data_IF_150056015961
#
_entry.id   IF_150056015961
#
_cell.length_a   1.000
_cell.length_b   1.000
_cell.length_c   1.000
_cell.angle_alpha   90.00
_cell.angle_beta   90.00
_cell.angle_gamma   90.00
#
_symmetry.space_group_name_H-M   'P 1'
#
loop_
_entity.id
_entity.type
_entity.pdbx_description
1 polymer ?
#
# COMPACT_ATOMS: atom_id res chain seq x y z
N UNK A 1 6.34 16.49 18.56
CA UNK A 1 6.41 14.41 19.38
C UNK A 1 6.82 14.65 20.81
N UNK A 2 6.82 15.77 21.52
CA UNK A 2 6.51 15.96 22.94
C UNK A 2 5.10 15.21 22.73
N UNK A 3 4.33 15.79 22.89
CA UNK A 3 2.73 15.80 23.25
C UNK A 3 2.33 14.00 23.15
N UNK A 4 2.97 13.43 22.28
CA UNK A 4 2.50 11.77 21.82
C UNK A 4 3.58 10.88 23.09
N UNK A 5 5.13 11.44 23.18
CA UNK A 5 5.95 10.99 24.41
C UNK A 5 5.24 11.38 25.94
N UNK A 6 4.89 12.42 26.20
CA UNK A 6 4.32 12.87 27.56
C UNK A 6 2.53 12.11 27.68
N UNK A 7 1.96 11.53 26.62
CA UNK A 7 0.53 10.66 26.51
C UNK A 7 1.08 9.30 27.09
N UNK A 8 2.69 8.65 26.26
CA UNK A 8 2.55 7.32 26.10
C UNK A 8 3.52 6.88 27.50
N UNK A 9 4.58 8.14 28.26
CA UNK A 9 4.81 7.77 29.15
C UNK A 9 3.98 8.00 30.77
N UNK A 10 2.86 8.03 30.75
CA UNK A 10 2.12 8.37 32.22
C UNK A 10 2.40 6.82 32.63
N UNK A 11 2.76 6.97 33.85
CA UNK A 11 2.68 5.54 35.08
C UNK A 11 0.72 5.48 35.42
N UNK A 12 0.65 4.08 34.52
CA UNK A 12 -0.60 3.35 34.93
C UNK A 12 -0.30 2.43 35.45
N UNK A 13 -1.07 1.98 36.53
CA UNK A 13 -0.89 0.53 37.35
C UNK A 13 -1.95 -0.39 36.69
N UNK A 14 -1.50 -1.18 36.76
CA UNK A 14 -2.87 -2.56 36.52
C UNK A 14 -2.39 -3.56 35.39
N UNK A 15 -3.41 -4.12 35.23
CA UNK A 15 -3.39 -5.22 33.93
C UNK A 15 -2.94 -4.47 32.65
N UNK A 16 -1.83 -5.26 31.67
CA UNK A 16 -1.15 -4.23 30.53
C UNK A 16 -2.43 -3.83 29.17
N UNK A 17 -3.52 -4.69 29.33
CA UNK A 17 -4.87 -4.05 28.73
C UNK A 17 -5.72 -2.82 29.22
N UNK A 18 -5.31 -2.66 30.85
CA UNK A 18 -5.85 -1.67 31.25
C UNK A 18 -4.93 -0.54 30.90
N UNK A 19 -3.78 -0.43 30.94
CA UNK A 19 -2.78 0.41 31.35
C UNK A 19 -2.96 1.04 29.31
N UNK A 20 -2.96 -0.02 28.52
CA UNK A 20 -3.07 0.48 27.13
C UNK A 20 -4.28 1.35 26.59
N UNK A 21 -5.14 1.20 27.47
CA UNK A 21 -6.70 1.74 27.25
C UNK A 21 -6.63 2.78 28.05
N UNK A 22 -5.85 3.48 29.01
CA UNK A 22 -5.82 4.70 29.83
C UNK A 22 -4.52 5.38 29.07
N UNK A 23 -3.34 4.59 28.61
CA UNK A 23 -2.60 5.67 28.03
C UNK A 23 -3.45 6.58 26.65
N UNK A 24 -3.95 5.42 25.69
CA UNK A 24 -4.80 5.92 24.53
C UNK A 24 -6.07 6.62 25.07
N UNK A 25 -6.49 6.79 26.47
CA UNK A 25 -7.50 7.98 26.43
C UNK A 25 -7.27 9.15 26.56
N UNK A 26 -6.27 8.89 27.75
CA UNK A 26 -5.25 10.31 28.12
C UNK A 26 -5.06 10.54 26.56
N UNK A 27 -4.19 10.05 25.49
CA UNK A 27 -3.46 10.53 24.53
C UNK A 27 -4.78 11.37 23.36
N UNK A 28 -6.01 10.53 23.78
CA UNK A 28 -7.35 11.18 22.44
C UNK A 28 -7.34 12.51 22.52
N UNK A 29 -7.25 13.97 23.68
CA UNK A 29 -7.45 14.59 23.93
C UNK A 29 -6.91 15.62 23.06
N UNK A 30 -5.02 15.03 23.70
CA UNK A 30 -4.26 16.23 22.75
C UNK A 30 -4.14 15.83 21.54
N UNK A 31 -4.67 14.60 20.98
CA UNK A 31 -4.27 14.55 19.78
C UNK A 31 -5.61 15.29 19.19
N UNK A 32 -6.95 15.62 19.59
CA UNK A 32 -8.23 16.22 19.08
C UNK A 32 -7.30 17.45 18.98
N UNK A 33 -7.09 18.26 20.03
CA UNK A 33 -6.28 19.71 19.87
C UNK A 33 -5.19 19.99 19.03
N UNK A 34 -4.60 18.79 18.69
CA UNK A 34 -3.36 19.11 17.33
C UNK A 34 -4.16 18.62 16.35
N UNK A 35 -4.86 18.29 16.00
CA UNK A 35 -5.56 17.61 14.92
C UNK A 35 -6.61 18.91 14.74
N UNK A 36 -7.42 19.94 15.69
CA UNK A 36 -8.00 20.93 15.07
C UNK A 36 -7.07 21.90 14.75
N UNK A 37 -5.43 22.39 15.57
CA UNK A 37 -4.91 23.21 15.74
C UNK A 37 -4.24 22.99 14.43
N UNK A 38 -4.19 22.27 13.84
CA UNK A 38 -2.99 22.04 11.92
C UNK A 38 -4.11 21.81 10.86
N UNK A 39 -4.94 21.08 11.41
CA UNK A 39 -5.92 20.11 10.04
C UNK A 39 -7.06 20.84 9.78
N UNK A 40 -8.00 21.28 11.21
CA UNK A 40 -8.83 22.65 10.76
C UNK A 40 -8.92 23.71 10.00
N UNK A 41 -9.94 23.34 8.82
CA UNK A 41 -10.44 24.31 7.91
C UNK A 41 -8.93 24.13 6.89
N UNK A 42 -8.69 22.92 6.92
CA UNK A 42 -7.82 22.37 6.00
C UNK A 42 -7.95 22.78 4.27
N UNK A 43 -9.13 22.75 3.90
CA UNK A 43 -9.49 23.26 2.66
C UNK A 43 -9.73 24.60 2.66
N UNK A 44 -10.32 25.47 3.31
CA UNK A 44 -10.25 26.65 3.53
C UNK A 44 -8.77 27.35 3.37
N UNK A 45 -7.98 26.65 4.12
CA UNK A 45 -6.16 26.80 3.65
C UNK A 45 -5.57 27.12 2.67
N UNK A 46 -5.91 25.49 2.11
CA UNK A 46 -5.53 25.09 0.34
C UNK A 46 -6.18 26.15 -0.48
N UNK A 47 -7.54 26.65 -0.02
CA UNK A 47 -8.06 27.49 -1.06
C UNK A 47 -7.17 28.65 -0.62
N UNK A 48 -7.45 29.57 0.58
CA UNK A 48 -6.71 30.71 0.20
C UNK A 48 -5.85 31.01 0.17
N UNK A 49 -4.56 29.73 -0.13
CA UNK A 49 -3.70 29.85 -0.52
C UNK A 49 -2.96 29.58 -1.98
N UNK A 50 -3.89 29.15 -2.72
CA UNK A 50 -4.27 28.88 -4.00
C UNK A 50 -4.96 30.43 -4.49
N UNK A 51 -5.75 31.04 -3.79
CA UNK A 51 -6.05 32.44 -4.24
C UNK A 51 -5.05 33.39 -4.47
N UNK A 52 -4.04 33.38 -2.97
CA UNK A 52 -3.09 34.12 -3.23
C UNK A 52 -2.01 33.92 -3.94
N UNK A 53 -1.75 32.91 -4.49
CA UNK A 53 -0.98 32.63 -5.26
C UNK A 53 -1.58 33.01 -6.97
N UNK A 54 -2.52 32.94 -7.35
CA UNK A 54 -3.24 33.53 -8.24
C UNK A 54 -3.37 35.13 -8.27
N UNK A 55 -3.57 35.81 -7.05
CA UNK A 55 -3.28 37.13 -6.83
C UNK A 55 -1.63 38.26 -7.08
N UNK A 56 -0.66 36.95 -6.60
CA UNK A 56 0.51 37.23 -6.66
C UNK A 56 1.17 37.00 -8.52
N UNK A 57 0.33 35.94 -8.76
CA UNK A 57 0.95 35.60 -10.48
C UNK A 57 0.02 36.81 -10.85
N UNK A 58 -1.26 37.11 -10.65
CA UNK A 58 -1.40 38.38 -11.88
C UNK A 58 -0.69 39.57 -11.66
N UNK A 59 -0.08 39.87 -10.18
CA UNK A 59 0.82 40.85 -10.07
C UNK A 59 1.98 41.17 -10.86
N UNK A 60 2.82 39.70 -10.94
CA UNK A 60 4.16 39.41 -11.88
C UNK A 60 3.95 39.40 -13.12
N UNK A 61 2.69 39.23 -13.69
CA UNK A 61 2.02 39.84 -14.84
C UNK A 61 2.19 40.85 -15.30
N UNK A 62 1.86 41.97 -14.35
CA UNK A 62 1.55 43.54 -14.89
C UNK A 62 2.90 43.65 -14.55
N UNK A 63 4.40 42.90 -13.96
CA UNK A 63 5.31 43.44 -13.10
C UNK A 63 6.58 42.61 -13.56
N UNK A 64 7.12 41.83 -13.85
CA UNK A 64 7.58 41.02 -14.51
C UNK A 64 8.99 40.97 -13.94
N UNK A 65 10.11 42.06 -14.05
CA UNK A 65 11.12 42.63 -13.64
C UNK A 65 11.12 42.39 -11.99
N UNK A 66 10.31 42.34 -11.56
CA UNK A 66 9.90 42.38 -10.14
C UNK A 66 10.67 41.15 -9.15
N UNK A 67 11.79 41.54 -8.35
CA UNK A 67 12.47 40.40 -8.07
C UNK A 67 11.58 39.81 -6.86
N UNK A 68 11.41 40.56 -6.26
CA UNK A 68 10.02 40.74 -4.74
C UNK A 68 9.22 39.91 -4.85
N UNK A 69 8.42 39.97 -6.16
CA UNK A 69 7.10 39.50 -6.38
C UNK A 69 7.25 38.25 -6.83
N UNK A 70 8.78 37.98 -7.61
CA UNK A 70 9.09 36.31 -7.94
C UNK A 70 9.31 35.60 -7.09
N UNK A 71 10.15 35.97 -5.73
CA UNK A 71 10.35 34.93 -4.97
C UNK A 71 8.55 35.47 -4.10
N UNK A 72 8.26 36.26 -4.12
CA UNK A 72 7.03 36.18 -3.65
C UNK A 72 5.81 34.55 -3.59
N UNK A 73 5.84 35.03 -5.17
CA UNK A 73 5.20 33.90 -6.10
C UNK A 73 5.84 32.72 -5.94
N UNK A 74 6.98 32.38 -5.73
CA UNK A 74 8.12 31.05 -5.14
C UNK A 74 7.85 30.40 -4.42
N UNK A 75 7.34 31.40 -3.37
CA UNK A 75 7.39 30.96 -1.32
C UNK A 75 5.69 30.76 -1.43
N UNK A 76 5.08 30.96 -2.99
CA UNK A 76 3.14 30.76 -2.34
C UNK A 76 3.04 29.43 -3.24
N UNK A 77 3.64 29.09 -4.25
CA UNK A 77 3.55 28.11 -4.62
C UNK A 77 4.07 26.44 -4.13
N UNK A 78 5.27 26.89 -3.15
CA UNK A 78 5.99 25.87 -2.18
C UNK A 78 4.59 25.79 -1.38
N UNK A 79 4.12 27.07 -0.54
CA UNK A 79 2.62 26.57 0.52
C UNK A 79 1.51 26.36 -0.42
N UNK A 80 0.89 25.91 -1.38
CA UNK A 80 -0.22 25.80 -1.88
C UNK A 80 0.33 23.99 -2.03
N UNK A 81 1.55 23.74 -2.76
CA UNK A 81 1.57 22.65 -2.65
C UNK A 81 2.05 21.64 -1.19
N UNK A 82 2.23 22.45 -0.86
CA UNK A 82 2.75 21.64 0.59
C UNK A 82 0.88 21.46 1.54
N UNK A 83 0.18 22.80 1.37
CA UNK A 83 -1.55 22.62 2.14
C UNK A 83 -1.98 21.51 0.59
N UNK A 84 -1.80 21.20 -0.43
CA UNK A 84 -2.81 20.36 -1.00
C UNK A 84 -2.31 19.28 -0.88
N UNK A 85 -0.97 18.57 -0.77
CA UNK A 85 -1.16 17.40 -0.19
C UNK A 85 -1.12 17.33 1.14
N UNK A 86 -1.33 18.51 2.24
CA UNK A 86 -1.86 18.25 3.52
C UNK A 86 -3.56 17.63 3.21
N UNK A 87 -4.42 18.61 2.56
CA UNK A 87 -5.46 17.89 2.63
C UNK A 87 -5.92 16.65 1.83
N UNK A 88 -4.76 16.58 0.85
CA UNK A 88 -5.14 14.59 0.52
C UNK A 88 -4.78 13.67 1.33
N UNK A 89 -3.69 14.24 2.04
CA UNK A 89 -3.43 13.23 3.80
C UNK A 89 -4.74 12.94 4.07
N UNK A 90 -5.35 14.32 4.39
CA UNK A 90 -6.23 14.20 5.39
C UNK A 90 -7.39 13.81 4.88
N UNK A 91 -8.11 13.90 3.65
CA UNK A 91 -9.42 13.04 3.17
C UNK A 91 -8.79 11.85 2.91
N UNK A 92 -7.91 11.48 2.95
CA UNK A 92 -7.11 10.07 2.42
C UNK A 92 -7.34 9.01 3.69
N UNK A 93 -7.09 9.56 4.73
CA UNK A 93 -7.29 9.12 6.20
C UNK A 93 -8.33 9.29 6.77
N UNK A 94 -9.55 10.35 6.77
CA UNK A 94 -10.62 10.16 6.76
C UNK A 94 -11.95 9.00 5.58
N UNK A 95 -11.29 8.93 4.69
CA UNK A 95 -11.56 7.66 4.15
C UNK A 95 -11.65 6.45 3.78
N UNK A 96 -9.99 6.29 5.26
CA UNK A 96 -9.50 4.92 5.21
C UNK A 96 -10.40 4.72 6.65
N UNK A 97 -10.76 5.47 7.21
CA UNK A 97 -11.56 5.48 8.69
C UNK A 97 -13.15 5.16 8.45
N UNK A 98 -13.33 5.83 7.39
CA UNK A 98 -14.81 5.48 7.12
C UNK A 98 -14.69 3.51 6.25
N UNK A 99 -13.97 3.48 5.39
CA UNK A 99 -14.02 2.10 4.96
C UNK A 99 -13.82 1.08 5.93
N UNK A 100 -12.79 1.68 7.29
CA UNK A 100 -12.42 0.50 8.02
C UNK A 100 -13.77 0.01 8.98
N UNK A 101 -15.08 1.49 9.24
CA UNK A 101 -15.99 1.40 9.61
C UNK A 101 -17.08 0.45 8.94
N UNK A 102 -17.14 0.92 7.41
CA UNK A 102 -18.11 0.19 6.86
C UNK A 102 -17.96 -1.14 5.80
N UNK A 103 -16.53 -1.30 5.61
CA UNK A 103 -16.38 -2.05 4.83
C UNK A 103 -16.43 -3.78 5.30
N UNK A 104 -16.06 -4.03 6.86
CA UNK A 104 -16.13 -4.96 7.41
C UNK A 104 -17.52 -5.54 7.70
N UNK A 105 -18.69 -4.71 7.05
CA UNK A 105 -19.99 -5.01 7.83
C UNK A 105 -20.60 -5.70 6.00
N UNK A 106 -20.20 -6.24 5.74
CA UNK A 106 -20.65 -6.67 3.95
C UNK A 106 -21.74 -5.51 3.44
N UNK A 107 -21.35 -3.91 3.42
CA UNK A 107 -22.34 -3.26 2.79
C UNK A 107 -22.73 -3.28 1.47
N UNK A 108 -23.53 -2.70 0.83
CA UNK A 108 -23.78 -2.28 -0.01
C UNK A 108 -22.48 -1.25 -1.17
N UNK A 109 -21.73 -0.84 -0.29
CA UNK A 109 -20.56 0.07 -0.74
C UNK A 109 -19.06 -0.70 -0.68
N UNK A 110 -19.38 -2.11 -0.01
CA UNK A 110 -18.01 -3.10 -0.09
C UNK A 110 -18.33 -3.83 -1.15
N UNK A 111 -19.49 -3.94 -1.83
CA UNK A 111 -19.40 -4.89 -3.11
C UNK A 111 -19.51 -3.87 -4.06
N UNK A 112 -19.87 -2.51 -4.12
CA UNK A 112 -19.93 -1.87 -5.03
C UNK A 112 -17.99 -1.36 -4.94
N UNK A 113 -17.36 -1.06 -4.10
CA UNK A 113 -15.96 -1.33 -4.44
C UNK A 113 -15.15 -2.78 -4.52
N UNK A 114 -15.70 -3.63 -4.49
CA UNK A 114 -15.35 -4.68 -4.86
C UNK A 114 -15.45 -4.96 -6.41
N UNK A 115 -16.77 -4.62 -6.76
CA UNK A 115 -16.80 -4.64 -8.26
C UNK A 115 -16.28 -3.58 -9.01
N UNK A 116 -15.58 -2.43 -8.18
CA UNK A 116 -15.16 -1.28 -9.06
C UNK A 116 -13.39 -2.21 -9.02
N UNK A 117 -13.12 -2.55 -7.83
CA UNK A 117 -10.92 -3.01 -8.11
C UNK A 117 -11.29 -3.98 -8.94
N UNK A 118 -12.43 -5.32 -9.27
CA UNK A 118 -12.68 -6.43 -10.08
C UNK A 118 -12.45 -5.99 -11.39
N UNK A 119 -13.43 -4.54 -11.72
CA UNK A 119 -13.25 -3.81 -12.95
C UNK A 119 -11.95 -3.26 -13.34
N UNK A 120 -11.41 -2.76 -12.45
CA UNK A 120 -9.90 -1.70 -12.43
C UNK A 120 -9.03 -2.72 -12.64
N UNK A 121 -8.79 -3.54 -11.92
CA UNK A 121 -7.68 -4.78 -12.17
C UNK A 121 -7.94 -5.61 -13.61
N UNK A 122 -9.26 -5.57 -14.02
CA UNK A 122 -9.26 -6.43 -15.13
C UNK A 122 -8.33 -6.29 -16.59
N UNK A 123 -8.06 -6.33 -16.59
CA UNK A 123 -7.15 -6.68 -17.86
C UNK A 123 -7.66 -7.32 -19.38
N UNK A 124 -8.42 -5.82 -19.84
CA UNK A 124 -9.28 -6.51 -20.95
C UNK A 124 -8.77 -6.97 -22.09
N UNK A 125 -7.48 -6.23 -22.51
CA UNK A 125 -6.50 -6.10 -23.87
C UNK A 125 -4.91 -5.92 -23.55
N UNK A 126 -4.39 -7.14 -24.26
CA UNK A 126 -2.82 -6.89 -23.89
C UNK A 126 -2.60 -6.89 -25.52
N UNK A 127 -1.05 -6.19 -26.05
CA UNK A 127 -0.68 -5.78 -27.42
C UNK A 127 0.56 -6.48 -27.43
N UNK A 128 0.80 -7.92 -28.10
CA UNK A 128 2.09 -8.48 -28.55
C UNK A 128 3.37 -7.25 -28.73
N UNK A 129 4.25 -8.01 -29.16
CA UNK A 129 5.36 -7.79 -29.78
C UNK A 129 5.15 -7.26 -31.20
N UNK A 130 4.57 -8.17 -31.84
CA UNK A 130 4.45 -8.05 -33.33
C UNK A 130 3.03 -7.23 -33.74
N UNK A 131 2.71 -6.38 -32.60
CA UNK A 131 1.44 -5.46 -33.00
C UNK A 131 -0.47 -5.88 -32.76
N UNK A 132 -0.10 -7.04 -32.67
CA UNK A 132 -1.31 -8.01 -32.42
C UNK A 132 -2.41 -7.50 -31.36
N UNK A 133 -3.48 -7.06 -31.15
CA UNK A 133 -3.94 -6.44 -29.99
C UNK A 133 -4.85 -8.24 -29.54
N UNK A 134 -4.69 -8.57 -28.28
CA UNK A 134 -5.25 -9.61 -27.53
C UNK A 134 -6.38 -9.45 -26.87
N UNK A 135 -7.80 -9.89 -26.79
CA UNK A 135 -9.04 -9.48 -26.18
C UNK A 135 -9.49 -10.78 -25.30
N UNK A 136 -9.24 -11.92 -25.74
CA UNK A 136 -10.09 -12.69 -24.81
C UNK A 136 -8.63 -13.27 -23.69
N UNK A 137 -9.63 -13.44 -22.58
CA UNK A 137 -9.06 -13.80 -21.68
C UNK A 137 -8.00 -15.30 -21.44
N UNK A 138 -8.22 -16.08 -22.32
CA UNK A 138 -7.55 -17.28 -22.29
C UNK A 138 -6.44 -17.45 -23.23
N UNK A 139 -6.48 -15.98 -24.40
CA UNK A 139 -5.46 -15.69 -25.14
C UNK A 139 -4.27 -14.63 -24.15
N UNK A 140 -5.09 -14.26 -23.33
CA UNK A 140 -4.03 -13.05 -22.42
C UNK A 140 -3.47 -13.67 -21.59
N UNK A 141 -4.19 -14.74 -21.21
CA UNK A 141 -3.19 -15.88 -19.90
C UNK A 141 -2.24 -16.47 -20.77
N UNK A 142 -2.28 -17.33 -21.86
CA UNK A 142 -1.42 -17.88 -22.84
C UNK A 142 0.02 -17.00 -22.99
N UNK A 143 -0.40 -15.97 -23.59
CA UNK A 143 0.51 -15.02 -23.49
C UNK A 143 1.14 -14.26 -22.45
N UNK A 144 0.85 -14.28 -21.17
CA UNK A 144 1.44 -14.12 -20.06
C UNK A 144 3.03 -15.29 -19.67
N UNK A 145 2.17 -16.20 -19.96
CA UNK A 145 2.94 -17.74 -19.95
C UNK A 145 3.90 -17.79 -20.69
N UNK A 146 3.77 -17.51 -21.80
CA UNK A 146 4.75 -17.57 -22.57
C UNK A 146 5.79 -16.11 -22.35
N UNK A 147 5.38 -15.27 -22.60
CA UNK A 147 6.22 -14.03 -22.01
C UNK A 147 7.32 -13.96 -20.90
N UNK A 148 6.38 -14.92 -19.57
CA UNK A 148 7.15 -15.19 -18.24
C UNK A 148 8.53 -16.42 -18.69
N UNK A 149 7.89 -17.40 -19.37
CA UNK A 149 8.75 -18.78 -19.46
C UNK A 149 9.64 -18.42 -20.31
N UNK A 150 9.79 -17.44 -21.46
CA UNK A 150 11.19 -17.02 -22.19
C UNK A 150 11.92 -15.85 -21.34
N UNK A 151 11.20 -14.94 -20.61
CA UNK A 151 11.74 -13.79 -19.74
C UNK A 151 12.85 -14.76 -18.38
N UNK A 152 12.23 -16.08 -17.73
CA UNK A 152 12.72 -16.60 -16.67
C UNK A 152 12.97 -18.19 -16.73
N UNK A 153 12.86 -18.49 -18.08
CA UNK A 153 12.50 -20.03 -18.18
C UNK A 153 14.04 -20.38 -19.99
N UNK A 154 14.79 -19.31 -19.66
CA UNK A 154 15.83 -19.65 -20.49
C UNK A 154 17.11 -19.91 -19.69
N UNK A 155 17.21 -21.08 -20.11
CA UNK A 155 18.47 -21.72 -19.65
C UNK A 155 20.05 -20.91 -20.24
N UNK A 156 20.72 -19.48 -19.41
CA UNK A 156 21.55 -19.33 -19.75
C UNK A 156 22.93 -20.38 -19.35
N UNK A 157 23.42 -21.01 -20.13
CA UNK A 157 24.75 -22.19 -20.09
C UNK A 157 25.44 -21.29 -18.74
N UNK A 158 25.28 -21.74 -17.83
CA UNK A 158 25.78 -21.17 -16.47
C UNK A 158 27.42 -22.72 -16.62
N UNK A 159 28.35 -22.07 -15.77
CA UNK A 159 29.58 -22.27 -15.33
C UNK A 159 29.21 -23.55 -14.37
N UNK A 160 30.03 -25.10 -14.70
CA UNK A 160 29.34 -26.25 -13.93
C UNK A 160 29.88 -25.37 -12.36
N UNK A 161 28.86 -25.60 -11.21
CA UNK A 161 29.08 -25.16 -9.85
C UNK A 161 30.30 -25.69 -9.46
N UNK A 162 31.12 -25.12 -9.02
CA UNK A 162 32.47 -25.62 -8.75
C UNK A 162 32.38 -26.00 -7.27
N UNK A 163 32.30 -27.45 -7.10
CA UNK A 163 31.99 -28.06 -5.39
C UNK A 163 33.05 -27.95 -4.35
N UNK A 164 34.16 -27.38 -5.52
CA UNK A 164 34.77 -26.80 -4.09
C UNK A 164 34.68 -25.41 -3.21
N UNK A 165 34.08 -24.45 -3.90
CA UNK A 165 33.89 -23.28 -3.16
C UNK A 165 32.57 -23.78 -1.85
N UNK A 166 32.37 -24.69 -2.05
CA UNK A 166 31.05 -25.42 -1.03
C UNK A 166 31.79 -25.81 -0.12
N UNK A 167 33.17 -26.09 -0.54
CA UNK A 167 33.92 -27.13 0.51
C UNK A 167 34.95 -25.65 1.05
N UNK A 168 34.74 -24.71 1.12
CA UNK A 168 35.83 -23.81 1.85
C UNK A 168 34.79 -23.05 2.76
N UNK A 169 33.59 -22.85 2.91
CA UNK A 169 33.04 -22.80 4.14
C UNK A 169 32.14 -23.96 4.85
N UNK A 170 32.35 -23.53 6.23
CA UNK A 170 31.72 -24.77 7.48
C UNK A 170 30.42 -24.99 7.13
N UNK A 171 30.30 -26.12 6.51
CA UNK A 171 29.02 -26.93 6.06
C UNK A 171 27.98 -27.06 7.56
N UNK A 172 26.59 -26.50 7.24
CA UNK A 172 25.85 -27.31 8.38
C UNK A 172 25.73 -28.59 8.44
N UNK A 173 25.97 -29.16 9.51
CA UNK A 173 25.79 -31.09 10.30
C UNK A 173 23.93 -30.64 9.40
N UNK A 174 23.98 -32.02 9.08
CA UNK A 174 22.53 -32.28 8.67
C UNK A 174 21.40 -31.95 9.63
N UNK A 175 22.13 -32.58 11.18
CA UNK A 175 21.18 -32.24 12.18
C UNK A 175 21.09 -31.04 12.59
N UNK A 176 21.76 -30.22 12.19
CA UNK A 176 21.87 -28.25 12.64
C UNK A 176 20.70 -28.07 11.23
N UNK A 177 20.67 -27.98 10.39
CA UNK A 177 20.33 -27.95 9.04
C UNK A 177 18.58 -28.19 9.71
N UNK A 178 18.52 -29.47 10.19
CA UNK A 178 16.89 -29.79 10.51
C UNK A 178 16.42 -29.26 11.43
N UNK A 179 17.60 -28.64 12.72
CA UNK A 179 17.12 -27.65 14.00
C UNK A 179 16.59 -25.98 13.39
N UNK A 180 17.23 -25.42 12.23
CA UNK A 180 17.26 -24.36 11.65
C UNK A 180 15.60 -24.57 10.92
N UNK A 181 15.02 -25.16 10.11
CA UNK A 181 14.20 -25.98 9.39
C UNK A 181 13.13 -25.96 10.34
N UNK A 182 13.03 -26.59 11.32
CA UNK A 182 12.45 -26.66 12.83
C UNK A 182 12.17 -25.27 13.68
N UNK A 183 13.09 -24.56 13.53
CA UNK A 183 13.05 -23.35 14.55
C UNK A 183 12.39 -22.33 13.45
N UNK A 184 12.18 -22.18 12.18
CA UNK A 184 11.00 -21.21 11.20
C UNK A 184 9.93 -21.79 11.02
N UNK A 185 9.67 -23.17 11.65
CA UNK A 185 7.74 -23.26 11.66
C UNK A 185 7.14 -22.71 12.68
N UNK A 186 7.51 -22.42 13.44
CA UNK A 186 7.08 -22.53 15.04
C UNK A 186 6.95 -20.91 15.64
N UNK A 187 7.39 -20.08 14.93
CA UNK A 187 7.08 -18.75 15.83
C UNK A 187 7.14 -17.67 14.30
N UNK A 188 6.77 -17.57 13.12
CA UNK A 188 6.43 -16.50 12.48
C UNK A 188 5.21 -16.93 11.26
N UNK A 189 4.66 -18.40 10.81
CA UNK A 189 3.94 -18.67 9.70
C UNK A 189 2.18 -18.47 10.34
N UNK A 190 2.12 -18.34 11.59
CA UNK A 190 0.90 -18.62 12.24
C UNK A 190 -0.24 -17.21 11.89
N UNK A 191 -0.09 -16.07 12.03
CA UNK A 191 -0.46 -15.03 11.08
C UNK A 191 -1.49 -14.96 9.73
N UNK A 192 -1.16 -15.82 8.69
CA UNK A 192 -1.31 -15.36 7.86
C UNK A 192 -2.33 -16.72 6.90
N UNK A 193 -2.55 -17.43 7.38
CA UNK A 193 -3.50 -18.49 6.98
C UNK A 193 -4.76 -18.34 7.72
N UNK A 194 -5.39 -17.62 8.65
CA UNK A 194 -6.40 -17.70 9.80
C UNK A 194 -7.62 -17.05 9.39
N UNK A 195 -7.19 -16.16 8.38
CA UNK A 195 -8.75 -15.45 7.95
C UNK A 195 -9.12 -15.70 7.16
N UNK A 196 -8.79 -17.14 6.61
CA UNK A 196 -9.93 -17.94 5.63
C UNK A 196 -10.62 -19.15 6.21
N UNK A 197 -10.62 -19.18 7.41
CA UNK A 197 -11.56 -20.54 8.26
C UNK A 197 -12.92 -19.64 9.28
N UNK A 198 -13.59 -18.81 8.20
CA UNK A 198 -14.79 -19.18 8.49
C UNK A 198 -16.08 -18.68 7.99
N UNK A 199 -17.05 -19.59 7.31
CA UNK A 199 -18.04 -19.42 6.15
C UNK A 199 -17.94 -20.33 5.14
N UNK A 200 -17.69 -21.72 5.58
CA UNK A 200 -18.05 -23.01 4.46
C UNK A 200 -18.69 -23.87 5.08
N UNK A 201 -20.12 -23.07 5.58
CA UNK A 201 -21.64 -23.93 4.97
C UNK A 201 -22.24 -23.66 4.08
N UNK A 202 -22.29 -24.50 3.23
CA UNK A 202 -24.01 -24.27 2.03
C UNK A 202 -23.35 -23.59 1.12
N UNK A 203 -22.77 -24.26 -0.06
CA UNK A 203 -23.71 -24.43 -1.77
C UNK A 203 -22.76 -25.27 -2.24
N UNK A 204 -23.13 -26.75 -2.19
CA UNK A 204 -23.04 -28.00 -2.87
C UNK A 204 -23.88 -27.42 -4.21
N UNK A 205 -22.70 -27.18 -5.61
CA UNK A 205 -23.25 -27.23 -7.14
C UNK A 205 -22.19 -26.64 -7.52
N UNK A 206 -21.59 -26.94 -8.10
CA UNK A 206 -20.64 -26.70 -9.17
C UNK A 206 -19.74 -27.64 -10.03
N UNK A 207 -19.88 -28.68 -10.55
CA UNK A 207 -18.44 -29.59 -10.72
C UNK A 207 -17.52 -29.18 -11.79
N UNK A 208 -16.50 -30.13 -11.62
CA UNK A 208 -15.42 -29.40 -12.62
C UNK A 208 -14.58 -28.74 -13.22
N UNK A 209 -13.29 -28.51 -12.61
CA UNK A 209 -12.11 -28.14 -13.20
C UNK A 209 -11.41 -26.83 -13.50
N UNK A 210 -10.75 -26.03 -13.44
CA UNK A 210 -9.92 -24.77 -14.10
C UNK A 210 -9.60 -23.85 -13.27
N UNK A 211 -10.67 -23.55 -11.90
CA UNK A 211 -10.45 -22.02 -11.67
C UNK A 211 -10.03 -21.51 -10.51
N UNK A 212 -8.90 -22.79 -9.89
CA UNK A 212 -7.79 -22.56 -8.59
C UNK A 212 -6.73 -21.51 -9.02
N UNK A 213 -5.91 -20.93 -10.29
CA UNK A 213 -4.90 -20.73 -10.89
C UNK A 213 -5.47 -18.75 -10.67
N UNK A 214 -6.63 -18.59 -11.36
CA UNK A 214 -7.05 -17.12 -11.20
C UNK A 214 -7.14 -16.70 -10.48
N UNK A 215 -7.56 -17.29 -8.85
CA UNK A 215 -8.04 -16.98 -7.71
C UNK A 215 -6.64 -16.38 -6.66
N UNK A 216 -5.37 -16.66 -7.01
CA UNK A 216 -4.64 -16.57 -6.79
C UNK A 216 -4.04 -15.33 -7.38
N UNK A 217 -4.04 -14.72 -8.61
CA UNK A 217 -3.99 -13.32 -8.96
C UNK A 217 -4.52 -12.26 -8.75
N UNK A 218 -5.82 -12.53 -8.47
CA UNK A 218 -6.67 -11.72 -8.17
C UNK A 218 -6.76 -11.15 -6.79
N UNK A 219 -5.79 -11.56 -5.97
CA UNK A 219 -5.64 -11.07 -4.50
C UNK A 219 -4.00 -10.67 -4.29
N UNK A 220 -3.05 -11.00 -5.31
CA UNK A 220 -1.76 -10.14 -4.76
C UNK A 220 -1.18 -8.80 -5.65
N UNK A 221 -1.87 -8.06 -5.93
CA UNK A 221 -1.82 -7.07 -6.29
C UNK A 221 -1.85 -5.24 -5.12
N UNK A 222 -2.29 -5.53 -3.62
CA UNK A 222 -1.95 -4.71 -2.74
C UNK A 222 -0.64 -4.32 -2.60
N UNK A 223 0.26 -5.47 -2.48
CA UNK A 223 1.79 -5.21 -1.95
C UNK A 223 2.92 -5.04 -2.80
N UNK A 224 2.54 -5.14 -3.93
CA UNK A 224 3.82 -4.65 -4.62
C UNK A 224 3.86 -3.02 -5.12
N UNK A 225 3.42 -2.19 -5.13
CA UNK A 225 3.38 -1.01 -5.51
C UNK A 225 4.15 -0.35 -4.03
N UNK A 226 4.82 -1.30 -2.97
CA UNK A 226 5.78 -0.35 -2.41
C UNK A 226 7.37 -0.27 -1.97
N UNK A 227 7.55 -1.60 -3.08
CA UNK A 227 8.62 -2.38 -3.44
C UNK A 227 9.37 -1.64 -5.31
N UNK A 228 8.80 -0.90 -5.60
CA UNK A 228 9.44 -0.67 -6.86
C UNK A 228 9.91 0.67 -7.57
N UNK A 229 10.50 1.53 -6.67
CA UNK A 229 11.13 2.65 -7.15
C UNK A 229 12.15 2.53 -6.78
N UNK A 230 13.07 2.03 -7.06
CA UNK A 230 14.58 1.48 -7.88
C UNK A 230 14.93 1.30 -8.99
N UNK A 231 15.65 1.78 -10.25
CA UNK A 231 15.56 1.57 -11.43
C UNK A 231 13.91 2.02 -12.51
N UNK A 232 13.68 2.51 -13.26
CA UNK A 232 14.77 3.69 -13.86
C UNK A 232 14.28 5.10 -13.60
#
# INVERSE_FOLDING_TARGET
MATVENGWNLNVNGIAQFCLCRKLKALKGHLKAFNNLHFSHISVRAKDADLALQDAQIQLESDPENATIRDSVRELRKKVVFLAEAERHFYYQKAKLHFLKIGDRNTKFFHDMVKRNAAKNSILAITKTDGTTITSAMEIGQEFVSYFTSLLGTEVPTLPVDNAVFNWGPKLSSELALELCRRRLSKQFFISVTTKHQDRTDIQHASSNEHGILWAIKFARPCWISLGAIVY
#
